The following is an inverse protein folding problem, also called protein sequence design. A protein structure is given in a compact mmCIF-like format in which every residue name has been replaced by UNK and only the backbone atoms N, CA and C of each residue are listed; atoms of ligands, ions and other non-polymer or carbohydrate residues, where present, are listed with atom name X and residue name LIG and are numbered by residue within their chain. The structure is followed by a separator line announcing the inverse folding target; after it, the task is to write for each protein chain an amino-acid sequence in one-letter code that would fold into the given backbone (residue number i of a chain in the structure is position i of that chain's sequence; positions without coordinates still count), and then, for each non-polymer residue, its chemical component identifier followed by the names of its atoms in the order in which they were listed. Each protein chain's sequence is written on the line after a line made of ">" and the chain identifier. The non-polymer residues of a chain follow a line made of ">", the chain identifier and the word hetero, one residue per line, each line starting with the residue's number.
data_IF_769664236003
#
_entry.id   IF_769664236003
#
_cell.length_a   1.000
_cell.length_b   1.000
_cell.length_c   1.000
_cell.angle_alpha   90.00
_cell.angle_beta   90.00
_cell.angle_gamma   90.00
#
_symmetry.space_group_name_H-M   'P 1'
#
loop_
_entity.id
_entity.type
_entity.pdbx_description
1 polymer ?
#
# COMPACT_ATOMS: atom_id res chain seq x y z
N UNK A 1 -36.57 -3.86 5.73
CA UNK A 1 -36.67 -3.84 5.46
C UNK A 1 -36.06 -3.72 4.83
N UNK A 2 -35.83 -3.80 5.64
CA UNK A 2 -35.46 -3.88 4.53
C UNK A 2 -34.63 -3.55 4.15
N UNK A 3 -35.52 -2.85 4.25
CA UNK A 3 -35.02 -2.63 2.63
C UNK A 3 -34.14 -1.31 3.06
N UNK A 4 -34.77 0.04 3.66
CA UNK A 4 -33.49 0.98 3.76
C UNK A 4 -32.13 0.21 3.94
N UNK A 5 -31.81 -0.59 4.14
CA UNK A 5 -31.28 -1.23 5.00
C UNK A 5 -30.59 -1.65 3.73
N UNK A 6 -30.58 -1.76 2.37
CA UNK A 6 -30.05 -2.26 1.32
C UNK A 6 -28.78 -1.55 1.22
N UNK A 7 -28.64 -0.33 0.71
CA UNK A 7 -27.71 0.89 1.11
C UNK A 7 -26.45 0.45 1.76
N UNK A 8 -26.98 0.69 3.09
CA UNK A 8 -25.94 0.64 4.14
C UNK A 8 -25.69 -0.25 4.02
N UNK A 9 -26.80 -1.66 4.52
CA UNK A 9 -26.28 -2.63 4.61
C UNK A 9 -25.33 -3.31 3.60
N UNK A 10 -25.28 -2.81 2.10
CA UNK A 10 -24.47 -3.03 1.13
C UNK A 10 -23.03 -2.60 1.85
N UNK A 11 -23.05 -1.48 2.11
CA UNK A 11 -21.53 -0.98 2.02
C UNK A 11 -20.97 -1.34 3.69
N UNK A 12 -21.36 -1.84 4.55
CA UNK A 12 -21.07 -2.63 5.36
C UNK A 12 -20.45 -3.98 5.27
N UNK A 13 -21.82 -4.72 4.26
CA UNK A 13 -21.34 -6.17 4.00
C UNK A 13 -20.16 -6.45 2.69
N UNK A 14 -19.76 -5.07 2.11
CA UNK A 14 -19.18 -5.31 1.04
C UNK A 14 -18.22 -3.87 1.11
N UNK A 15 -17.48 -3.74 2.12
CA UNK A 15 -15.89 -2.88 2.11
C UNK A 15 -15.29 -2.99 0.68
N UNK A 16 -14.88 -1.69 0.66
CA UNK A 16 -13.61 -1.31 -0.39
C UNK A 16 -12.44 -0.73 -0.12
N UNK A 17 -11.32 -1.05 -0.87
CA UNK A 17 -10.31 -0.53 -0.05
C UNK A 17 -10.37 0.56 0.29
N UNK A 18 -10.62 1.90 -0.29
CA UNK A 18 -11.17 3.09 0.14
C UNK A 18 -11.69 3.03 1.89
N UNK A 19 -12.05 1.98 2.27
CA UNK A 19 -12.45 1.63 4.32
C UNK A 19 -11.19 1.55 4.63
N UNK A 20 -10.31 0.36 3.60
CA UNK A 20 -9.28 -0.28 4.83
C UNK A 20 -7.96 -0.02 4.69
N UNK A 21 -7.80 0.99 3.48
CA UNK A 21 -6.74 1.65 2.81
C UNK A 21 -5.71 2.06 4.21
N UNK A 22 -4.42 2.37 4.59
CA UNK A 22 -3.68 2.71 5.44
C UNK A 22 -3.15 3.82 4.60
N UNK A 23 -3.93 5.11 4.94
CA UNK A 23 -3.12 6.35 4.35
C UNK A 23 -2.20 7.12 5.28
N UNK A 24 -1.30 6.23 6.23
CA UNK A 24 -0.44 6.72 7.26
C UNK A 24 1.18 6.20 6.63
N UNK A 25 1.23 5.56 5.69
CA UNK A 25 2.24 4.47 5.37
C UNK A 25 2.94 5.85 4.78
N UNK A 26 4.13 5.44 5.70
CA UNK A 26 5.18 6.66 5.39
C UNK A 26 5.86 6.49 3.66
N UNK A 27 6.22 7.73 2.80
CA UNK A 27 6.50 8.07 1.61
C UNK A 27 8.06 8.29 1.74
N UNK A 28 8.74 8.12 0.14
CA UNK A 28 10.35 8.87 0.11
C UNK A 28 10.38 8.93 -1.41
N UNK A 29 11.08 9.55 -2.10
CA UNK A 29 11.74 9.73 -3.46
C UNK A 29 12.98 8.73 -3.54
N UNK A 30 13.31 8.79 -4.74
CA UNK A 30 14.30 7.82 -5.65
C UNK A 30 15.67 8.01 -5.16
N UNK A 31 15.54 9.58 -4.54
CA UNK A 31 17.10 10.06 -4.05
C UNK A 31 17.29 9.92 -2.47
N UNK A 32 16.68 9.47 -2.06
CA UNK A 32 16.69 9.09 -0.87
C UNK A 32 17.97 8.23 -0.27
N UNK A 33 18.49 8.26 0.80
CA UNK A 33 19.07 6.61 1.11
C UNK A 33 18.47 6.02 1.79
N UNK A 34 18.79 4.90 1.48
CA UNK A 34 18.00 3.94 2.47
C UNK A 34 17.82 3.96 4.16
N UNK A 35 18.94 3.85 4.23
CA UNK A 35 18.88 4.25 5.89
C UNK A 35 17.93 5.24 6.55
N UNK A 36 18.34 6.42 5.93
CA UNK A 36 17.15 7.69 6.35
C UNK A 36 16.08 6.95 6.41
N UNK A 37 15.61 6.66 5.11
CA UNK A 37 14.14 6.24 4.68
C UNK A 37 13.73 5.11 5.74
N UNK A 38 14.38 3.67 6.31
CA UNK A 38 14.41 2.76 7.50
C UNK A 38 14.08 3.72 8.64
N UNK A 39 14.63 4.33 8.94
CA UNK A 39 14.38 4.63 10.10
C UNK A 39 13.16 5.70 10.31
N UNK A 40 13.19 6.49 9.28
CA UNK A 40 11.78 7.28 9.64
C UNK A 40 10.51 6.16 9.46
N UNK A 41 10.28 4.95 8.68
CA UNK A 41 9.70 4.31 8.66
C UNK A 41 9.80 3.75 10.52
N UNK A 42 10.78 2.90 10.62
CA UNK A 42 10.81 2.79 11.71
C UNK A 42 9.88 3.70 12.90
N UNK A 43 10.33 4.29 12.99
CA UNK A 43 9.70 5.56 13.77
C UNK A 43 8.03 5.79 14.09
N UNK A 44 7.81 5.45 12.30
CA UNK A 44 6.36 5.41 12.11
C UNK A 44 5.73 4.33 12.18
N UNK A 45 6.15 3.23 12.81
CA UNK A 45 5.69 1.91 13.01
C UNK A 45 5.42 1.23 11.89
N UNK A 46 6.28 1.88 11.11
CA UNK A 46 5.85 0.91 9.80
C UNK A 46 7.37 -0.23 9.31
N UNK A 47 6.89 -1.31 8.26
CA UNK A 47 7.65 -2.14 7.74
C UNK A 47 7.58 -2.12 6.44
N UNK A 48 7.03 -0.47 5.88
CA UNK A 48 7.15 -0.50 4.43
C UNK A 48 7.04 0.63 3.70
N UNK A 49 7.58 1.26 3.19
CA UNK A 49 7.63 2.29 2.30
C UNK A 49 7.14 2.72 1.02
N UNK A 50 6.07 3.92 0.70
CA UNK A 50 6.40 3.59 -0.47
C UNK A 50 7.08 4.70 -1.48
N UNK A 51 7.90 4.19 -2.71
CA UNK A 51 8.39 5.39 -2.98
C UNK A 51 7.50 6.41 -4.64
N UNK A 52 7.48 7.45 -4.12
CA UNK A 52 6.21 8.30 -4.97
C UNK A 52 7.46 9.42 -5.47
N UNK A 53 6.86 10.00 -7.01
CA UNK A 53 7.59 11.42 -7.23
C UNK A 53 6.80 12.30 -6.67
N UNK A 54 7.17 14.28 -6.99
CA UNK A 54 6.86 14.77 -6.91
C UNK A 54 5.51 14.98 -6.56
N UNK A 55 4.43 14.40 -8.08
CA UNK A 55 3.56 14.08 -8.17
C UNK A 55 2.87 13.13 -7.02
N UNK A 56 3.21 12.23 -6.43
CA UNK A 56 3.11 11.41 -5.72
C UNK A 56 2.70 10.25 -6.61
N UNK A 57 2.98 10.06 -7.36
CA UNK A 57 2.46 9.11 -8.67
C UNK A 57 3.84 7.82 -7.77
N UNK A 58 2.95 6.42 -7.71
CA UNK A 58 3.98 5.55 -7.29
C UNK A 58 5.19 5.20 -8.28
N UNK A 59 6.18 4.75 -7.64
CA UNK A 59 7.29 4.73 -8.41
C UNK A 59 7.64 3.03 -8.19
N UNK A 60 7.43 2.76 -6.93
CA UNK A 60 8.06 1.70 -6.07
C UNK A 60 7.71 1.37 -4.76
N UNK A 61 8.16 -0.03 -4.48
CA UNK A 61 7.96 -0.38 -3.54
C UNK A 61 9.21 -0.53 -2.32
N UNK A 62 8.98 -0.43 -1.35
CA UNK A 62 10.49 -0.77 -0.14
C UNK A 62 9.51 -1.42 0.94
N UNK A 63 9.87 -2.94 0.84
CA UNK A 63 8.98 -3.81 1.70
C UNK A 63 10.02 -4.13 3.25
N UNK A 64 9.42 -5.09 3.70
CA UNK A 64 10.40 -5.31 5.18
C UNK A 64 11.83 -5.77 4.41
N UNK A 65 11.56 -6.72 3.73
CA UNK A 65 13.44 -7.03 2.89
C UNK A 65 13.90 -6.07 2.40
N UNK A 66 13.25 -5.26 1.37
CA UNK A 66 13.81 -4.55 0.78
C UNK A 66 14.85 -3.23 1.78
N UNK A 67 13.73 -2.90 2.72
CA UNK A 67 14.57 -2.15 3.69
C UNK A 67 15.34 -2.39 4.78
N UNK A 68 15.81 -3.60 5.27
CA UNK A 68 16.99 -4.37 5.43
C UNK A 68 18.06 -4.08 4.72
N UNK A 69 18.10 -3.52 3.55
CA UNK A 69 19.26 -3.43 2.64
C UNK A 69 20.58 -2.73 3.36
N UNK A 70 21.52 -2.53 2.48
CA UNK A 70 22.73 -1.77 2.44
C UNK A 70 21.98 0.18 2.93
N UNK A 71 22.30 0.36 3.86
CA UNK A 71 21.73 1.83 4.40
C UNK A 71 22.47 3.26 3.43
N UNK A 72 23.60 2.80 2.96
CA UNK A 72 24.13 3.55 2.29
C UNK A 72 23.62 3.75 0.30
N UNK A 73 23.11 2.59 0.46
CA UNK A 73 22.26 2.85 -0.87
C UNK A 73 21.27 3.85 -1.29
N UNK A 74 21.04 4.17 -2.69
CA UNK A 74 19.77 5.35 -2.90
C UNK A 74 18.62 4.21 -3.30
N UNK A 75 17.28 5.01 -2.75
CA UNK A 75 16.21 4.09 -2.79
C UNK A 75 15.97 3.50 -4.30
N UNK A 76 16.25 4.06 -4.85
CA UNK A 76 15.99 3.64 -6.62
C UNK A 76 16.78 2.02 -6.82
N UNK A 77 17.29 2.02 -5.63
CA UNK A 77 18.85 1.08 -6.52
C UNK A 77 18.25 -0.51 -5.47
N UNK A 78 17.16 -0.35 -4.36
CA UNK A 78 16.88 -1.50 -3.65
C UNK A 78 15.34 -1.47 -4.00
N UNK A 79 14.70 -0.94 -4.42
CA UNK A 79 13.05 -0.45 -4.52
C UNK A 79 12.54 -1.64 -5.96
N UNK A 80 11.11 -2.21 -5.25
CA UNK A 80 10.67 -2.90 -5.98
C UNK A 80 10.07 -1.96 -6.96
N UNK A 81 10.38 -2.47 -8.23
CA UNK A 81 10.07 -0.84 -9.08
C UNK A 81 8.65 -1.39 -10.05
N UNK A 82 7.59 -0.21 -10.08
CA UNK A 82 6.43 -0.65 -10.72
C UNK A 82 5.54 -1.70 -10.07
N UNK A 83 5.86 -1.68 -8.76
CA UNK A 83 4.67 -2.48 -8.40
C UNK A 83 2.83 -2.16 -8.84
N UNK A 84 2.59 -3.79 -8.58
CA UNK A 84 1.04 -3.72 -9.29
C UNK A 84 0.09 -2.80 -8.24
N UNK A 85 -0.82 -1.65 -8.55
CA UNK A 85 -1.82 -1.08 -7.90
C UNK A 85 -2.96 -1.13 -8.44
N UNK A 86 -3.51 -1.13 -6.85
CA UNK A 86 -5.06 -1.04 -7.19
C UNK A 86 -5.81 0.11 -6.83
N UNK A 87 -7.35 -0.18 -7.43
CA UNK A 87 -7.83 1.05 -7.23
C UNK A 87 -8.96 1.26 -6.01
N UNK A 88 -9.16 2.47 -5.37
CA UNK A 88 -9.94 2.15 -4.32
C UNK A 88 -11.40 1.85 -4.24
N UNK A 89 -12.17 1.56 -5.15
CA UNK A 89 -13.48 1.02 -5.69
C UNK A 89 -13.14 -0.47 -5.51
N UNK A 90 -11.96 -1.05 -5.61
CA UNK A 90 -11.96 -2.89 -5.70
C UNK A 90 -12.50 -3.07 -4.52
N UNK A 91 -12.98 -4.51 -4.11
CA UNK A 91 -13.80 -4.57 -3.17
C UNK A 91 -12.67 -5.47 -2.33
N UNK A 92 -13.22 -5.26 -1.17
CA UNK A 92 -11.67 -6.25 0.34
C UNK A 92 -11.94 -7.85 -0.16
N UNK A 93 -13.35 -8.00 -0.97
CA UNK A 93 -12.79 -9.76 -0.98
C UNK A 93 -11.73 -10.24 -2.12
N UNK A 94 -12.24 -9.02 -3.38
CA UNK A 94 -11.61 -9.42 -4.39
C UNK A 94 -9.98 -9.10 -3.99
N UNK A 95 -9.83 -8.43 -3.50
CA UNK A 95 -8.44 -7.59 -2.84
C UNK A 95 -7.70 -9.01 -2.01
N UNK A 96 -8.77 -9.33 -1.48
CA UNK A 96 -7.69 -10.67 -0.78
C UNK A 96 -7.72 -11.81 -1.97
N UNK A 97 -8.78 -12.31 -2.11
CA UNK A 97 -8.45 -13.12 -3.48
C UNK A 97 -6.87 -12.92 -4.41
N UNK A 98 -6.78 -11.98 -4.74
CA UNK A 98 -5.93 -11.41 -5.44
C UNK A 98 -3.95 -11.65 -4.91
N UNK A 99 -4.31 -11.04 -3.91
CA UNK A 99 -3.61 -11.16 -2.76
C UNK A 99 -2.56 -12.43 -2.14
N UNK A 100 -3.72 -13.20 -1.85
CA UNK A 100 -3.65 -14.79 -1.81
C UNK A 100 -2.94 -15.08 -3.34
N UNK A 101 -3.49 -15.19 -3.84
CA UNK A 101 -3.32 -15.90 -5.44
C UNK A 101 -1.78 -15.20 -5.58
N UNK A 102 -1.22 -14.01 -5.91
CA UNK A 102 -0.55 -13.56 -5.91
C UNK A 102 0.47 -13.70 -5.25
N UNK A 103 0.32 -14.00 -3.91
CA UNK A 103 1.08 -14.12 -2.51
C UNK A 103 2.18 -12.65 -2.31
N UNK A 104 0.85 -11.77 -1.83
CA UNK A 104 1.42 -10.23 -2.17
C UNK A 104 1.02 -9.79 -0.41
N UNK A 105 2.13 -8.87 -0.34
CA UNK A 105 2.00 -8.97 1.31
C UNK A 105 1.34 -7.61 1.40
N UNK A 106 1.65 -6.69 0.44
CA UNK A 106 1.08 -5.46 0.60
C UNK A 106 0.61 -4.97 -0.70
N UNK A 107 0.12 -3.83 -0.94
CA UNK A 107 0.06 -3.06 -2.24
C UNK A 107 -0.30 -1.64 -2.36
N UNK A 108 0.08 -1.09 -3.01
CA UNK A 108 -0.74 0.13 -3.28
C UNK A 108 -1.50 0.75 -3.78
N UNK A 109 -2.22 1.26 -2.99
CA UNK A 109 -3.93 1.79 -3.84
C UNK A 109 -3.17 2.61 -3.83
N UNK A 110 -4.34 3.23 -5.53
CA UNK A 110 -3.74 4.41 -6.32
C UNK A 110 -4.83 5.14 -6.87
N UNK A 111 -5.11 6.41 -6.97
CA UNK A 111 -6.02 7.08 -8.07
C UNK A 111 -5.90 6.36 -9.68
N UNK A 112 -6.50 6.18 -10.48
CA UNK A 112 -6.62 6.02 -12.19
C UNK A 112 -5.24 7.01 -12.67
N UNK A 113 -4.85 7.72 -12.11
CA UNK A 113 -3.50 8.33 -12.85
C UNK A 113 -2.44 8.04 -12.17
N UNK A 114 -2.42 6.73 -11.31
CA UNK A 114 -1.33 6.38 -10.18
C UNK A 114 -0.72 7.18 -9.36
N UNK A 115 -1.77 8.06 -8.87
CA UNK A 115 -1.07 8.64 -7.36
C UNK A 115 -1.08 7.87 -6.55
N UNK A 116 -0.98 8.20 -5.19
CA UNK A 116 -0.59 7.60 -4.17
C UNK A 116 -1.82 7.98 -3.17
N UNK A 117 -3.15 6.45 -2.79
CA UNK A 117 -4.26 7.30 -1.82
C UNK A 117 -3.21 6.13 -0.48
N UNK A 118 -2.61 4.71 -0.34
CA UNK A 118 -2.32 4.69 0.58
C UNK A 118 -2.07 2.89 0.35
N UNK A 119 -1.45 2.34 1.46
CA UNK A 119 -1.34 0.78 1.39
C UNK A 119 -2.14 0.41 1.66
N UNK A 120 -2.37 -1.42 1.45
CA UNK A 120 -3.01 -2.11 1.71
C UNK A 120 -2.45 -3.27 2.02
N UNK A 121 -2.34 -3.86 3.43
CA UNK A 121 -1.60 -5.10 3.89
C UNK A 121 -2.64 -6.19 4.07
N UNK A 122 -1.92 -7.22 4.01
CA UNK A 122 -2.69 -8.36 4.76
C UNK A 122 -3.48 -8.71 5.42
N UNK A 123 -3.36 -7.75 6.66
CA UNK A 123 -3.98 -8.02 7.58
C UNK A 123 -5.25 -6.80 7.52
N UNK A 124 -4.99 -5.64 6.22
CA UNK A 124 -6.34 -4.68 6.36
C UNK A 124 -7.41 -5.61 5.88
N UNK A 125 -6.99 -6.48 5.18
CA UNK A 125 -7.90 -7.29 3.85
C UNK A 125 -8.83 -8.53 4.56
N UNK A 126 -7.96 -9.03 6.05
CA UNK A 126 -8.49 -10.26 6.77
C UNK A 126 -7.57 -11.77 6.87
N UNK A 127 -6.43 -11.59 6.01
CA UNK A 127 -5.43 -12.65 5.99
C UNK A 127 -4.68 -12.24 7.20
N UNK A 128 -4.52 -13.46 7.67
CA UNK A 128 -3.03 -13.93 8.87
C UNK A 128 -2.09 -14.41 8.60
#
# INVERSE_FOLDING_TARGET
>A
MGAGLPTEGTNAQHPRLADVVRRDVPVCSLGERLGEVRDRAVAAGWDACVVVSRARVVLGLLRAGELQGDPDLLVERVMRPGPSTYRPFVSVAEMRRIMIDRNLESSPVTTSDGRLVGLVRKQDVGIR
#
